data_IF_218177647010
#
_entry.id   IF_218177647010
#
_cell.length_a   1.000
_cell.length_b   1.000
_cell.length_c   1.000
_cell.angle_alpha   90.00
_cell.angle_beta   90.00
_cell.angle_gamma   90.00
#
_symmetry.space_group_name_H-M   'P 1'
#
loop_
_entity.id
_entity.type
_entity.pdbx_description
1 polymer ?
#
# COMPACT_ATOMS: atom_id res chain seq x y z
N UNK A 1 30.75 -36.67 -30.56
CA UNK A 1 29.23 -36.23 -30.40
C UNK A 1 29.86 -35.45 -28.79
N UNK A 2 30.05 -34.55 -29.09
CA UNK A 2 29.40 -33.37 -28.07
C UNK A 2 28.34 -33.27 -27.18
N UNK A 3 28.23 -33.51 -26.13
CA UNK A 3 26.92 -33.41 -25.55
C UNK A 3 27.11 -31.89 -24.43
N UNK A 4 26.66 -30.97 -24.92
CA UNK A 4 26.33 -29.36 -24.27
C UNK A 4 25.64 -29.27 -23.04
N UNK A 5 26.00 -29.84 -22.27
CA UNK A 5 25.06 -29.86 -20.03
C UNK A 5 25.39 -27.95 -20.41
N UNK A 6 24.02 -27.35 -20.62
CA UNK A 6 23.34 -26.22 -20.19
C UNK A 6 23.04 -26.18 -18.41
N UNK A 7 23.96 -25.32 -18.02
CA UNK A 7 24.02 -25.44 -16.66
C UNK A 7 22.91 -24.54 -16.29
N UNK A 8 21.50 -24.83 -16.25
CA UNK A 8 20.31 -23.59 -15.84
C UNK A 8 20.87 -23.13 -14.32
N UNK A 9 21.50 -21.58 -14.35
CA UNK A 9 21.89 -21.14 -13.17
C UNK A 9 20.26 -20.64 -12.53
N UNK A 10 19.78 -21.26 -11.50
CA UNK A 10 18.27 -21.32 -10.99
C UNK A 10 18.89 -20.03 -9.51
N UNK A 11 18.90 -19.12 -10.34
CA UNK A 11 18.34 -17.47 -9.38
C UNK A 11 17.80 -17.65 -8.21
N UNK A 12 17.92 -17.87 -7.23
CA UNK A 12 17.24 -17.51 -6.10
C UNK A 12 17.57 -15.69 -6.16
N UNK A 13 16.37 -15.69 -6.66
CA UNK A 13 15.92 -13.95 -6.28
C UNK A 13 16.08 -13.65 -4.60
N UNK A 14 17.18 -13.18 -3.98
CA UNK A 14 17.12 -12.78 -2.66
C UNK A 14 16.08 -11.72 -2.42
N UNK A 15 15.26 -12.20 -2.46
CA UNK A 15 14.17 -11.07 -1.69
C UNK A 15 14.76 -10.13 -0.58
N UNK A 16 15.62 -8.49 -1.02
CA UNK A 16 16.21 -7.34 -0.02
C UNK A 16 14.46 -6.56 0.08
N UNK A 17 14.28 -7.30 1.43
CA UNK A 17 13.58 -6.02 2.07
C UNK A 17 13.98 -4.52 2.04
N UNK A 18 13.31 -3.44 1.47
CA UNK A 18 13.89 -2.03 1.65
C UNK A 18 13.19 -1.75 2.95
N UNK A 19 13.70 -0.88 3.77
CA UNK A 19 12.79 0.00 4.49
C UNK A 19 11.70 0.74 4.21
N UNK A 20 10.71 0.68 4.14
CA UNK A 20 9.69 1.63 3.32
C UNK A 20 10.08 3.20 4.14
N UNK A 21 10.33 3.70 5.02
CA UNK A 21 10.89 4.78 5.53
C UNK A 21 11.88 5.54 4.62
N UNK A 22 12.70 5.01 4.25
CA UNK A 22 14.01 5.20 3.25
C UNK A 22 13.18 5.25 1.71
N UNK A 23 12.52 5.00 1.05
CA UNK A 23 12.34 5.06 0.12
C UNK A 23 11.70 6.85 -0.43
N UNK A 24 12.07 7.11 -2.13
CA UNK A 24 11.39 8.46 -1.91
C UNK A 24 9.73 8.67 -1.79
N UNK A 25 9.14 7.51 -2.06
CA UNK A 25 7.64 7.77 -1.65
C UNK A 25 7.23 8.95 -0.42
N UNK A 26 8.25 8.49 0.47
CA UNK A 26 7.61 9.34 1.74
C UNK A 26 8.28 10.99 1.53
N UNK A 27 8.53 11.39 0.45
CA UNK A 27 9.36 12.40 0.22
C UNK A 27 7.97 13.16 -0.20
N UNK A 28 6.99 12.57 -0.80
CA UNK A 28 6.10 12.97 -0.98
C UNK A 28 4.43 12.41 0.05
N UNK A 29 4.73 12.00 1.15
CA UNK A 29 3.71 11.87 2.42
C UNK A 29 3.08 13.49 2.30
N UNK A 30 1.83 12.79 3.11
CA UNK A 30 1.19 13.83 3.53
C UNK A 30 0.88 13.71 5.37
N UNK A 31 1.23 15.14 5.96
CA UNK A 31 0.55 14.55 7.25
C UNK A 31 -0.35 15.66 7.75
N UNK A 32 -1.61 15.17 8.47
CA UNK A 32 -2.30 15.84 9.13
C UNK A 32 -2.90 14.98 10.84
N UNK A 33 -2.92 16.10 11.42
CA UNK A 33 -3.20 16.16 12.96
C UNK A 33 -4.83 16.53 13.31
N UNK A 34 -5.44 15.56 13.67
CA UNK A 34 -6.26 15.78 14.59
C UNK A 34 -6.77 15.79 15.95
N UNK A 35 -6.58 16.74 16.77
CA UNK A 35 -6.13 17.05 18.33
C UNK A 35 -4.93 16.37 18.42
N UNK A 36 -5.12 15.29 18.98
CA UNK A 36 -3.64 14.59 19.95
C UNK A 36 -3.43 13.36 18.69
N UNK A 37 -3.90 13.40 17.75
CA UNK A 37 -3.43 12.13 16.80
C UNK A 37 -3.29 12.81 15.42
N UNK A 38 -1.96 12.29 15.45
CA UNK A 38 -1.29 12.60 14.01
C UNK A 38 -0.86 10.95 12.98
N UNK A 39 -1.74 11.84 11.92
CA UNK A 39 -1.99 10.69 10.92
C UNK A 39 -0.87 10.85 9.58
N UNK A 40 0.19 10.48 8.87
CA UNK A 40 1.28 10.44 8.08
C UNK A 40 0.46 9.26 6.69
N UNK A 41 0.59 9.74 5.64
CA UNK A 41 -0.09 9.15 4.60
C UNK A 41 0.93 9.22 2.87
N UNK A 42 0.83 7.85 2.57
CA UNK A 42 2.01 8.04 1.23
C UNK A 42 1.31 7.01 0.01
N UNK A 43 1.47 7.17 -0.58
CA UNK A 43 1.15 6.12 -1.99
C UNK A 43 2.69 5.91 -2.84
N UNK A 44 3.10 4.91 -2.58
CA UNK A 44 4.09 4.18 -3.42
C UNK A 44 4.10 4.55 -5.65
N UNK A 45 5.12 4.96 -5.68
CA UNK A 45 4.67 4.52 -7.45
C UNK A 45 4.51 2.85 -7.66
N UNK A 46 4.74 2.95 -9.24
CA UNK A 46 4.46 1.19 -9.38
C UNK A 46 5.87 0.57 -9.08
N UNK A 47 6.65 1.26 -9.67
CA UNK A 47 8.03 0.77 -9.66
C UNK A 47 8.88 0.65 -7.76
N UNK A 48 8.19 1.58 -7.30
CA UNK A 48 8.68 1.82 -6.17
C UNK A 48 7.83 0.40 -5.11
N UNK A 49 6.37 -0.12 -5.16
CA UNK A 49 5.82 -1.17 -5.04
C UNK A 49 6.41 -2.41 -5.00
N UNK A 50 6.99 -2.70 -6.74
CA UNK A 50 7.67 -3.23 -6.71
C UNK A 50 9.35 -3.48 -6.05
N UNK A 51 9.71 -2.45 -5.53
CA UNK A 51 10.82 -2.35 -5.22
C UNK A 51 10.82 -2.78 -3.39
N UNK A 52 9.19 -2.62 -2.96
CA UNK A 52 9.03 -3.19 -1.65
C UNK A 52 8.76 -4.64 -1.68
N UNK A 53 8.07 -4.94 -2.37
CA UNK A 53 6.84 -6.03 -2.26
C UNK A 53 7.66 -7.42 -3.35
N UNK A 54 8.66 -7.25 -4.08
CA UNK A 54 9.08 -7.62 -5.24
C UNK A 54 7.73 -8.31 -6.35
N UNK A 55 6.59 -7.62 -6.29
CA UNK A 55 5.84 -8.04 -7.23
C UNK A 55 5.10 -6.57 -7.89
N UNK A 56 4.41 -7.03 -9.26
CA UNK A 56 3.84 -5.48 -9.60
C UNK A 56 2.44 -5.44 -9.37
N UNK A 57 2.42 -5.01 -8.20
CA UNK A 57 0.92 -4.66 -7.16
C UNK A 57 0.02 -4.13 -8.37
N UNK A 58 0.54 -3.38 -9.14
CA UNK A 58 -0.56 -2.06 -10.04
C UNK A 58 -1.28 -3.17 -11.26
N UNK A 59 -0.18 -4.03 -11.63
CA UNK A 59 -0.50 -4.78 -12.63
C UNK A 59 -2.22 -6.10 -12.37
N UNK A 60 -2.07 -5.95 -11.09
CA UNK A 60 -3.24 -6.72 -10.45
C UNK A 60 -3.86 -6.10 -9.68
N UNK A 61 -4.42 -4.40 -10.07
CA UNK A 61 -5.68 -3.98 -9.89
C UNK A 61 -5.22 -3.46 -8.23
N UNK A 62 -4.28 -3.85 -7.66
CA UNK A 62 -3.74 -3.00 -5.91
C UNK A 62 -2.86 -2.49 -5.99
N UNK A 63 -3.37 -1.28 -4.69
CA UNK A 63 -2.55 -0.32 -4.50
C UNK A 63 -2.06 0.13 -3.31
N UNK A 64 -1.17 -0.21 -2.91
CA UNK A 64 -0.87 0.12 -1.27
C UNK A 64 -0.94 1.40 -0.94
N UNK A 65 -1.33 1.63 0.08
CA UNK A 65 -1.16 3.24 0.85
C UNK A 65 -0.34 2.88 2.04
N UNK A 66 0.93 3.62 2.31
CA UNK A 66 1.67 3.20 3.41
C UNK A 66 0.49 4.21 4.40
N UNK A 67 0.49 4.26 5.73
CA UNK A 67 -0.07 5.03 6.63
C UNK A 67 1.26 4.36 7.88
N UNK A 68 1.10 5.95 8.72
CA UNK A 68 1.71 6.12 10.26
C UNK A 68 0.41 6.53 10.65
N UNK A 69 0.21 5.81 12.22
CA UNK A 69 -0.81 6.69 13.01
C UNK A 69 0.06 6.84 14.11
N UNK A 70 0.68 8.19 14.84
CA UNK A 70 0.57 8.51 15.86
C UNK A 70 0.36 8.99 17.09
N UNK A 71 -0.33 8.22 17.75
CA UNK A 71 -1.80 8.44 19.02
C UNK A 71 -1.07 8.91 20.33
N UNK A 72 -0.93 10.50 20.30
CA UNK A 72 -0.34 11.06 21.89
C UNK A 72 -1.54 11.36 22.60
N UNK A 73 -2.62 10.76 22.45
CA UNK A 73 -3.72 10.44 23.67
C UNK A 73 -3.67 9.62 24.59
N UNK A 74 -4.62 9.93 25.64
CA UNK A 74 -5.37 8.87 26.85
C UNK A 74 -5.96 7.41 25.70
N UNK A 75 -6.35 7.66 24.71
CA UNK A 75 -7.71 6.83 24.06
C UNK A 75 -6.96 5.82 23.06
N UNK A 76 -7.28 4.44 23.10
CA UNK A 76 -7.17 3.51 21.90
C UNK A 76 -7.92 3.90 20.98
N UNK A 77 -7.70 3.55 19.48
CA UNK A 77 -8.32 3.73 18.24
C UNK A 77 -8.04 2.58 17.43
N UNK A 78 -9.26 2.28 17.18
CA UNK A 78 -9.32 0.87 16.33
C UNK A 78 -9.06 1.55 14.59
N UNK A 79 -8.55 1.45 13.38
CA UNK A 79 -9.18 1.66 11.92
C UNK A 79 -9.66 0.98 11.76
N UNK A 80 -10.66 1.70 11.18
CA UNK A 80 -11.81 1.35 9.93
C UNK A 80 -11.39 1.53 9.01
N UNK A 81 -11.15 0.25 8.40
CA UNK A 81 -10.22 0.06 6.63
C UNK A 81 -11.56 0.17 5.60
N UNK A 82 -12.84 0.02 6.22
CA UNK A 82 -14.25 0.19 5.37
C UNK A 82 -14.09 1.87 4.62
N UNK A 83 -14.06 1.92 5.65
CA UNK A 83 -14.26 4.03 5.39
C UNK A 83 -13.08 4.43 4.15
N UNK A 84 -11.52 3.78 4.18
CA UNK A 84 -10.64 4.50 3.79
C UNK A 84 -10.70 4.11 2.16
N UNK A 85 -11.41 2.78 1.84
CA UNK A 85 -11.49 2.71 0.42
C UNK A 85 -12.46 1.47 0.51
N UNK A 86 -14.17 1.31 -0.03
CA UNK A 86 -14.80 0.15 -0.53
C UNK A 86 -14.24 -1.22 -0.86
N UNK A 87 -12.94 -1.05 -1.86
CA UNK A 87 -12.36 -1.77 -2.10
C UNK A 87 -11.15 -2.44 -1.81
N UNK A 88 -11.09 -2.76 -0.23
CA UNK A 88 -9.79 -2.90 0.42
C UNK A 88 -9.57 -4.41 0.77
N UNK A 89 -8.70 -4.81 0.36
CA UNK A 89 -7.78 -6.46 -0.13
C UNK A 89 -6.94 -6.60 1.44
N UNK A 90 -7.97 -7.57 1.54
CA UNK A 90 -7.02 -7.84 2.91
C UNK A 90 -5.93 -8.93 2.71
N UNK A 91 -4.73 -8.82 3.50
CA UNK A 91 -3.36 -9.59 3.37
C UNK A 91 -3.58 -10.91 2.51
N UNK A 92 -4.69 -11.88 2.79
CA UNK A 92 -4.79 -13.16 2.23
C UNK A 92 -4.77 -12.60 0.77
N UNK A 93 -5.91 -12.36 0.67
CA UNK A 93 -6.34 -11.82 -0.73
C UNK A 93 -5.30 -11.16 -1.51
N UNK A 94 -4.40 -10.29 -1.40
CA UNK A 94 -3.45 -9.89 -1.84
C UNK A 94 -2.38 -11.09 -1.70
N UNK A 95 -1.69 -11.64 -1.14
CA UNK A 95 -1.16 -13.15 -1.40
C UNK A 95 -1.37 -13.92 -2.08
N UNK A 96 -2.90 -14.09 -2.25
CA UNK A 96 -3.52 -15.50 -3.17
C UNK A 96 -3.63 -14.72 -4.34
N UNK A 97 -3.43 -13.21 -4.78
CA UNK A 97 -3.38 -12.95 -6.28
C UNK A 97 -1.98 -13.05 -6.90
N UNK A 98 -0.96 -13.33 -6.00
CA UNK A 98 0.30 -13.79 -6.29
C UNK A 98 1.13 -15.06 -6.39
N UNK A 99 0.04 -15.95 -5.77
CA UNK A 99 0.10 -17.24 -5.83
C UNK A 99 0.17 -18.03 -6.91
N UNK A 100 0.77 -19.33 -7.29
CA UNK A 100 0.69 -20.08 -7.97
C UNK A 100 0.68 -21.79 -7.81
N UNK A 101 -0.15 -22.51 -7.95
CA UNK A 101 0.08 -23.79 -7.89
C UNK A 101 1.26 -24.62 -8.50
N UNK A 102 2.30 -23.48 -8.81
CA UNK A 102 3.71 -24.25 -9.52
C UNK A 102 4.41 -23.71 -7.83
N UNK A 103 4.17 -22.91 -7.20
CA UNK A 103 4.66 -22.89 -5.80
C UNK A 103 4.79 -23.81 -4.72
N UNK A 104 5.57 -24.04 -4.39
CA UNK A 104 5.69 -24.82 -3.24
C UNK A 104 4.94 -23.94 -1.60
N UNK A 105 4.41 -25.10 -0.56
CA UNK A 105 3.68 -24.24 0.39
C UNK A 105 4.19 -23.73 1.26
N UNK A 106 5.99 -23.92 0.86
CA UNK A 106 7.22 -22.59 1.77
C UNK A 106 7.05 -21.27 0.83
N UNK A 107 7.03 -21.26 -0.19
CA UNK A 107 6.98 -20.08 -1.41
C UNK A 107 5.57 -19.60 -1.02
N UNK A 108 4.53 -20.19 -1.12
CA UNK A 108 2.84 -19.40 -0.85
C UNK A 108 2.74 -19.18 1.06
N UNK A 109 3.57 -19.38 1.85
CA UNK A 109 3.43 -19.29 2.93
C UNK A 109 4.62 -17.36 2.99
N UNK A 110 5.52 -17.75 2.49
CA UNK A 110 6.76 -16.71 2.88
C UNK A 110 5.72 -15.35 1.84
N UNK A 111 5.35 -15.93 0.95
CA UNK A 111 4.06 -14.58 0.15
C UNK A 111 3.01 -13.94 1.49
N UNK A 112 2.99 -15.15 1.70
CA UNK A 112 1.56 -14.19 2.85
C UNK A 112 2.40 -13.53 4.13
N UNK A 113 3.27 -14.02 4.54
CA UNK A 113 3.78 -13.54 5.79
C UNK A 113 4.51 -12.38 5.34
N UNK A 114 4.80 -12.02 4.14
CA UNK A 114 5.03 -10.94 3.41
C UNK A 114 4.44 -9.58 3.67
N UNK A 115 3.25 -9.91 2.63
CA UNK A 115 1.98 -9.07 2.92
C UNK A 115 1.41 -8.64 4.50
N UNK A 116 1.32 -10.30 4.95
CA UNK A 116 0.60 -9.37 6.45
C UNK A 116 2.08 -9.00 7.17
N UNK A 117 3.13 -9.01 7.32
CA UNK A 117 3.99 -8.22 8.66
C UNK A 117 4.32 -7.03 7.98
N UNK A 118 4.13 -6.60 6.47
CA UNK A 118 4.00 -5.15 6.24
C UNK A 118 2.64 -4.59 6.45
N UNK A 119 1.65 -5.32 6.82
CA UNK A 119 0.16 -4.09 6.87
C UNK A 119 0.67 -3.57 8.06
N UNK A 120 -0.25 -2.52 7.92
CA UNK A 120 -0.78 -1.54 9.44
C UNK A 120 -1.23 -2.39 10.49
N UNK A 121 -1.06 -1.84 11.82
CA UNK A 121 -2.38 -2.95 12.80
C UNK A 121 -3.03 -2.12 12.61
N UNK A 122 -4.28 -2.40 13.10
CA UNK A 122 -5.94 -2.09 13.39
C UNK A 122 -5.82 -1.48 14.46
N UNK A 123 -4.96 -1.49 15.60
CA UNK A 123 -5.12 -0.85 16.61
C UNK A 123 -4.13 -0.54 16.95
N UNK A 124 -4.40 0.86 17.32
CA UNK A 124 -3.20 2.14 18.01
C UNK A 124 -3.47 2.28 19.19
N UNK A 125 -2.48 2.28 19.86
CA UNK A 125 -2.34 1.93 21.58
C UNK A 125 -2.36 3.50 21.71
N UNK A 126 -2.55 3.92 23.33
CA UNK A 126 -2.00 5.22 23.70
C UNK A 126 -0.98 5.68 23.66
N UNK A 127 0.02 6.40 23.04
CA UNK A 127 1.09 6.76 23.21
C UNK A 127 2.08 6.05 22.46
N UNK A 128 1.55 5.49 21.49
CA UNK A 128 2.37 4.75 20.08
C UNK A 128 2.12 5.10 18.96
N UNK A 129 3.56 4.62 18.43
CA UNK A 129 3.17 4.78 16.92
C UNK A 129 3.18 4.19 15.90
N UNK A 130 2.33 4.00 15.10
CA UNK A 130 2.02 2.58 14.34
C UNK A 130 2.34 2.96 12.93
N UNK A 131 3.00 2.00 12.45
CA UNK A 131 2.70 2.26 10.26
C UNK A 131 2.85 1.19 9.75
N UNK A 132 2.09 0.75 8.24
CA UNK A 132 2.19 -0.23 7.40
C UNK A 132 1.95 0.21 6.49
N UNK A 133 1.02 -0.79 5.72
CA UNK A 133 0.44 -0.54 4.71
C UNK A 133 -1.08 -1.18 4.70
N UNK A 134 -1.98 -0.46 4.07
CA UNK A 134 -3.27 -0.88 3.95
C UNK A 134 -3.52 -1.08 2.20
N UNK A 135 -3.48 -2.47 2.12
CA UNK A 135 -4.27 -2.33 0.30
C UNK A 135 -5.45 -1.87 -0.31
N UNK A 136 -5.32 -1.39 -1.16
CA UNK A 136 -6.75 -1.07 -1.76
C UNK A 136 -6.34 -1.46 -3.17
N UNK A 137 -7.88 -0.69 -3.91
CA UNK A 137 -7.95 -0.66 -5.09
C UNK A 137 -6.97 0.50 -6.30
N UNK A 138 -6.57 0.03 -7.44
CA UNK A 138 -5.94 0.93 -8.04
C UNK A 138 -6.36 2.25 -8.62
N UNK A 139 -5.98 3.52 -8.42
CA UNK A 139 -7.00 4.36 -8.97
C UNK A 139 -5.46 5.21 -9.52
N UNK A 140 -6.33 5.44 -10.83
CA UNK A 140 -5.53 6.65 -11.72
C UNK A 140 -5.42 8.07 -11.22
N UNK A 141 -4.70 8.62 -11.59
CA UNK A 141 -4.24 10.22 -10.71
C UNK A 141 -4.43 10.27 -9.59
N UNK A 142 -5.18 10.58 -8.79
CA UNK A 142 -5.08 11.08 -7.37
C UNK A 142 -5.88 9.82 -6.38
N UNK A 143 -5.17 9.51 -5.33
CA UNK A 143 -5.80 8.30 -4.66
C UNK A 143 -6.34 9.64 -3.45
N UNK A 144 -7.72 8.68 -3.11
CA UNK A 144 -8.44 9.60 -2.09
C UNK A 144 -8.14 8.61 -0.48
N UNK A 145 -7.62 9.08 0.31
CA UNK A 145 -7.53 8.21 1.58
C UNK A 145 -8.13 8.82 2.58
N UNK A 146 -9.42 8.22 2.93
CA UNK A 146 -9.89 8.62 4.08
C UNK A 146 -9.35 7.81 5.25
N UNK A 147 -8.66 8.10 6.53
CA UNK A 147 -8.48 7.55 7.21
C UNK A 147 -9.71 7.51 8.74
N UNK A 148 -10.74 7.05 9.04
CA UNK A 148 -11.42 6.89 10.06
C UNK A 148 -10.73 5.85 11.31
N UNK A 149 -10.58 6.57 12.42
CA UNK A 149 -10.10 6.13 14.26
C UNK A 149 -11.64 5.77 14.84
N UNK A 150 -11.94 4.96 15.28
CA UNK A 150 -12.83 4.72 16.09
C UNK A 150 -12.23 4.37 17.41
N UNK A 151 -13.15 5.10 18.70
CA UNK A 151 -12.98 4.66 20.20
C UNK A 151 -14.31 4.63 20.44
N UNK A 152 -14.54 3.98 21.73
CA UNK A 152 -15.53 3.46 22.39
C UNK A 152 -17.13 5.01 22.13
N UNK A 153 -16.21 6.01 22.02
CA UNK A 153 -17.01 7.92 22.41
C UNK A 153 -16.87 8.52 21.23
N UNK A 154 -14.99 8.17 20.66
CA UNK A 154 -15.00 9.26 20.31
C UNK A 154 -14.58 8.42 18.89
N UNK A 155 -14.77 9.46 17.29
CA UNK A 155 -14.48 9.04 16.13
C UNK A 155 -13.59 10.05 15.75
N UNK A 156 -12.53 10.03 14.75
CA UNK A 156 -11.15 10.51 14.16
C UNK A 156 -11.77 10.28 12.74
N UNK A 157 -11.70 11.95 11.71
CA UNK A 157 -11.85 11.05 10.39
C UNK A 157 -10.93 12.19 9.46
N UNK A 158 -10.01 11.57 9.21
CA UNK A 158 -8.35 12.48 8.07
C UNK A 158 -8.78 12.05 7.22
N UNK A 159 -9.06 13.19 6.11
CA UNK A 159 -9.35 12.83 4.27
C UNK A 159 -7.63 13.36 3.97
N UNK A 160 -7.07 12.53 2.98
CA UNK A 160 -5.88 12.75 2.20
C UNK A 160 -6.14 12.68 0.52
N UNK A 161 -5.44 13.63 -0.01
CA UNK A 161 -5.35 13.40 -1.62
C UNK A 161 -4.19 13.56 -1.97
N UNK A 162 -3.71 12.60 -2.74
CA UNK A 162 -2.79 11.90 -2.55
C UNK A 162 -2.54 11.64 -4.16
N UNK A 163 -1.56 12.53 -5.08
CA UNK A 163 -1.06 12.10 -6.52
C UNK A 163 -0.45 10.64 -6.39
N UNK A 164 -0.95 9.77 -7.56
CA UNK A 164 0.04 8.48 -7.68
C UNK A 164 1.05 8.18 -8.75
N UNK A 165 2.05 8.60 -8.69
CA UNK A 165 3.26 8.63 -9.41
C UNK A 165 3.28 7.89 -10.18
N UNK A 166 3.05 8.96 -11.85
CA UNK A 166 2.97 7.73 -13.45
C UNK A 166 1.78 7.25 -13.43
N UNK A 167 0.98 7.40 -12.61
CA UNK A 167 -0.33 6.90 -13.41
C UNK A 167 -1.55 8.12 -13.58
N UNK A 168 -1.43 8.41 -14.68
CA UNK A 168 -2.28 9.49 -14.98
C UNK A 168 -3.64 8.83 -15.10
N UNK A 169 -4.79 9.45 -14.83
CA UNK A 169 -6.08 9.19 -15.87
C UNK A 169 -6.27 9.90 -17.42
N UNK A 170 -6.79 8.73 -18.47
CA UNK A 170 -6.84 9.27 -19.72
C UNK A 170 -7.06 10.63 -20.10
N UNK A 171 -8.43 11.67 -19.20
CA UNK A 171 -8.70 12.77 -18.92
C UNK A 171 -7.51 13.65 -18.79
N UNK A 172 -6.87 13.90 -18.12
CA UNK A 172 -5.67 14.72 -17.68
C UNK A 172 -4.94 14.97 -19.41
N UNK A 173 -4.74 14.29 -20.16
CA UNK A 173 -4.40 14.20 -21.29
C UNK A 173 -5.17 14.88 -22.82
N UNK A 174 -6.36 15.16 -22.23
CA UNK A 174 -7.34 15.59 -23.11
C UNK A 174 -7.51 17.50 -22.84
N UNK A 175 -7.25 17.78 -24.05
CA UNK A 175 -6.70 19.32 -24.31
C UNK A 175 -8.62 19.60 -23.77
N UNK A 176 -8.65 20.66 -23.26
CA UNK A 176 -9.97 21.40 -22.64
C UNK A 176 -10.54 21.88 -23.38
N UNK A 177 -10.10 22.80 -24.34
CA UNK A 177 -10.10 23.23 -25.61
C UNK A 177 -10.96 22.29 -26.63
N UNK A 178 -10.57 20.81 -26.65
CA UNK A 178 -11.14 19.88 -27.86
C UNK A 178 -12.27 19.18 -27.27
N UNK A 179 -12.92 19.09 -26.03
CA UNK A 179 -13.91 18.83 -25.67
C UNK A 179 -15.27 19.53 -25.55
N UNK A 180 -15.12 20.75 -25.85
CA UNK A 180 -16.17 21.61 -26.14
C UNK A 180 -15.63 22.18 -27.24
N UNK A 181 -15.59 21.87 -28.45
CA UNK A 181 -15.56 22.20 -29.79
C UNK A 181 -16.54 21.13 -30.29
N UNK A 182 -17.22 20.11 -29.79
CA UNK A 182 -18.58 19.71 -30.64
C UNK A 182 -20.19 20.10 -30.53
#
# INVERSE_FOLDING_TARGET
IWVLVSLAFIGCAQFNHQIPEQLPFMDRSQTKTDGQVRVTAAVPSAEENEQIFGFPLAGKNIQPVWLEVENNSDTGFFLYHIAMDPDIYSTGEVAWKFQSSLYSKKSQKNIFDLFRDNAIDWYFKPGSTTSGFVYTNLKMGTKAVLVRLLAEKKVREISFFIEVPGLKADHHQLDPFTVYSE
#
